data_IF_842460018004
#
_entry.id   IF_842460018004
#
_cell.length_a   1.000
_cell.length_b   1.000
_cell.length_c   1.000
_cell.angle_alpha   90.00
_cell.angle_beta   90.00
_cell.angle_gamma   90.00
#
_symmetry.space_group_name_H-M   'P 1'
#
loop_
_entity.id
_entity.type
_entity.pdbx_description
1 polymer ?
#
# COMPACT_ATOMS: atom_id res chain seq x y z
N UNK A 1 47.82 15.77 31.34
CA UNK A 1 47.23 16.35 30.34
C UNK A 1 45.74 16.87 30.27
N UNK A 2 45.69 18.06 30.18
CA UNK A 2 44.21 18.77 30.25
C UNK A 2 43.37 18.53 29.31
N UNK A 3 42.01 18.37 29.80
CA UNK A 3 41.32 18.57 28.47
C UNK A 3 40.25 19.95 28.49
N UNK A 4 40.49 20.79 27.08
CA UNK A 4 39.59 21.30 26.74
C UNK A 4 38.26 21.63 26.90
N UNK A 5 37.73 22.52 28.04
CA UNK A 5 36.15 22.75 28.11
C UNK A 5 35.82 23.24 26.42
N UNK A 6 34.64 22.80 26.10
CA UNK A 6 33.77 23.36 25.16
C UNK A 6 32.67 24.61 26.06
N UNK A 7 33.07 25.63 25.22
CA UNK A 7 31.73 26.87 25.78
C UNK A 7 30.76 26.38 24.53
N UNK A 8 29.20 26.29 25.28
CA UNK A 8 28.27 26.49 24.91
C UNK A 8 27.50 27.71 24.42
N UNK A 9 27.67 28.14 23.56
CA UNK A 9 27.27 29.62 22.95
C UNK A 9 25.59 29.87 22.59
N UNK A 10 24.48 30.13 23.46
CA UNK A 10 23.57 29.93 23.14
C UNK A 10 23.13 31.06 21.61
N UNK A 11 22.41 30.79 21.02
CA UNK A 11 22.05 31.52 19.53
C UNK A 11 20.73 31.87 19.88
N UNK A 12 20.18 33.09 20.49
CA UNK A 12 19.03 33.29 20.23
C UNK A 12 18.54 33.90 19.24
N UNK A 13 17.38 32.75 18.31
CA UNK A 13 15.89 33.00 17.59
C UNK A 13 15.23 34.35 17.56
N UNK A 14 15.73 35.82 17.03
CA UNK A 14 14.68 36.65 16.96
C UNK A 14 13.76 36.11 16.13
N UNK A 15 12.27 36.50 16.43
CA UNK A 15 10.80 36.22 15.91
C UNK A 15 10.48 37.38 14.76
N UNK A 16 10.49 37.39 13.45
CA UNK A 16 10.35 38.21 12.96
C UNK A 16 8.86 38.95 13.31
N UNK A 17 8.20 40.19 12.87
CA UNK A 17 7.26 40.48 13.07
C UNK A 17 6.30 40.70 12.38
N UNK A 18 5.03 40.98 12.55
CA UNK A 18 3.50 40.81 11.88
C UNK A 18 3.65 42.05 11.15
N UNK A 19 3.58 42.31 9.70
CA UNK A 19 3.03 42.97 9.10
C UNK A 19 1.23 42.79 8.01
N UNK A 20 0.58 43.83 9.22
CA UNK A 20 -0.79 44.04 8.63
C UNK A 20 -1.00 45.33 7.45
N UNK A 21 -1.25 45.18 5.85
CA UNK A 21 -2.48 46.46 5.86
C UNK A 21 -3.55 45.99 5.44
N UNK A 22 -4.75 46.54 5.58
CA UNK A 22 -5.72 47.10 4.89
C UNK A 22 -5.79 47.49 3.61
N UNK A 23 -6.97 47.46 2.95
CA UNK A 23 -7.27 47.68 1.65
C UNK A 23 -8.49 47.50 1.38
N UNK A 24 -9.59 48.21 1.11
CA UNK A 24 -10.97 47.99 0.26
C UNK A 24 -11.01 47.26 -1.12
N UNK A 25 -12.46 46.82 -1.07
CA UNK A 25 -12.74 46.56 -2.57
C UNK A 25 -12.85 47.75 -3.62
N UNK A 26 -13.35 47.38 -4.97
CA UNK A 26 -15.03 47.27 -4.86
C UNK A 26 -15.32 46.18 -6.52
N UNK A 27 -16.41 45.99 -6.52
CA UNK A 27 -17.12 44.50 -7.00
C UNK A 27 -16.94 44.82 -8.68
N UNK A 28 -17.18 43.53 -9.35
CA UNK A 28 -17.15 43.31 -10.61
C UNK A 28 -17.99 42.34 -10.85
N UNK A 29 -19.46 42.51 -11.36
CA UNK A 29 -20.25 41.04 -11.44
C UNK A 29 -20.12 40.81 -13.31
N UNK A 30 -19.50 39.79 -13.54
CA UNK A 30 -19.83 38.99 -14.42
C UNK A 30 -20.58 37.37 -14.51
N UNK A 31 -21.75 37.59 -15.20
CA UNK A 31 -22.53 36.49 -15.87
C UNK A 31 -21.91 35.97 -16.92
N UNK A 32 -21.33 34.21 -16.70
CA UNK A 32 -21.24 33.44 -17.52
C UNK A 32 -22.41 32.62 -17.85
N UNK A 33 -22.84 31.92 -18.55
CA UNK A 33 -23.65 30.66 -18.72
C UNK A 33 -23.11 29.13 -18.66
N UNK A 34 -23.69 28.71 -18.66
CA UNK A 34 -23.96 27.14 -17.94
C UNK A 34 -23.64 26.88 -19.57
N UNK A 35 -22.78 25.86 -19.77
CA UNK A 35 -22.76 24.50 -20.79
C UNK A 35 -22.66 23.38 -20.04
N UNK A 36 -24.00 22.76 -19.99
CA UNK A 36 -24.02 20.85 -19.12
C UNK A 36 -22.92 20.61 -20.81
N UNK A 37 -22.08 19.39 -19.69
CA UNK A 37 -21.64 17.96 -20.19
C UNK A 37 -21.04 17.44 -19.17
N UNK A 38 -22.03 16.53 -19.20
CA UNK A 38 -22.22 15.65 -17.91
C UNK A 38 -20.98 14.43 -17.34
N UNK A 39 -21.08 13.43 -16.22
CA UNK A 39 -20.57 12.63 -15.92
C UNK A 39 -19.40 13.09 -14.38
N UNK A 40 -19.64 13.84 -13.57
CA UNK A 40 -19.25 13.61 -12.56
C UNK A 40 -19.94 12.38 -11.06
N UNK A 41 -19.07 12.00 -10.95
CA UNK A 41 -19.93 10.90 -9.89
C UNK A 41 -19.67 11.53 -8.20
N UNK A 42 -20.27 12.24 -7.55
CA UNK A 42 -20.36 12.80 -6.59
C UNK A 42 -20.08 11.72 -5.47
N UNK A 43 -18.96 12.07 -4.56
CA UNK A 43 -18.16 11.51 -3.40
C UNK A 43 -18.84 12.00 -2.60
N UNK A 44 -20.15 10.78 -1.75
CA UNK A 44 -21.14 10.95 -0.73
C UNK A 44 -20.03 10.98 0.46
N UNK A 45 -20.60 11.94 1.03
CA UNK A 45 -20.06 12.36 2.54
C UNK A 45 -20.75 11.60 3.41
N UNK A 46 -20.23 10.29 4.58
CA UNK A 46 -20.85 9.87 5.27
C UNK A 46 -20.16 10.26 6.37
N UNK A 47 -21.24 10.78 7.52
CA UNK A 47 -20.90 11.66 8.58
C UNK A 47 -21.15 10.23 9.69
N UNK A 48 -19.48 10.00 10.77
CA UNK A 48 -19.72 9.53 11.50
C UNK A 48 -18.97 10.24 12.66
N UNK A 49 -19.88 10.37 13.88
CA UNK A 49 -19.72 10.75 14.81
C UNK A 49 -18.86 11.67 15.47
N UNK A 50 -18.94 13.22 15.73
CA UNK A 50 -18.07 14.30 16.67
C UNK A 50 -16.47 14.28 16.55
N UNK A 51 -16.48 14.20 15.45
CA UNK A 51 -14.78 15.39 15.30
C UNK A 51 -14.57 15.83 13.58
N UNK A 52 -14.28 16.93 13.42
CA UNK A 52 -14.02 17.88 12.51
C UNK A 52 -13.79 17.30 10.91
N UNK A 53 -14.86 17.09 10.55
CA UNK A 53 -15.60 16.33 9.17
C UNK A 53 -14.26 15.75 8.37
N UNK A 54 -13.12 15.02 8.47
CA UNK A 54 -12.45 14.21 7.73
C UNK A 54 -12.95 13.54 6.86
N UNK A 55 -12.98 14.22 5.47
CA UNK A 55 -13.34 13.49 4.44
C UNK A 55 -12.31 12.07 3.73
N UNK A 56 -13.05 11.00 4.70
CA UNK A 56 -12.20 9.55 4.10
C UNK A 56 -12.11 9.31 2.58
N UNK A 57 -11.33 9.18 2.14
CA UNK A 57 -11.39 9.20 0.61
C UNK A 57 -11.45 7.69 0.20
N UNK A 58 -12.24 7.40 -0.53
CA UNK A 58 -12.37 6.32 -1.38
C UNK A 58 -12.47 6.23 -2.84
N UNK A 59 -12.13 5.55 -3.56
CA UNK A 59 -11.84 5.38 -4.98
C UNK A 59 -12.08 3.59 -5.90
N UNK A 60 -12.15 3.91 -6.87
CA UNK A 60 -12.19 2.75 -7.65
C UNK A 60 -11.27 1.92 -8.45
N UNK A 61 -10.67 1.02 -8.11
CA UNK A 61 -10.08 -0.14 -9.06
C UNK A 61 -10.74 -1.07 -9.72
N UNK A 62 -10.92 -0.53 -11.07
CA UNK A 62 -12.43 -1.08 -11.88
C UNK A 62 -13.71 -1.69 -11.23
N UNK A 63 -14.15 -3.05 -10.43
CA UNK A 63 -15.00 -3.12 -9.36
C UNK A 63 -14.83 -3.37 -7.93
N UNK A 64 -13.67 -3.11 -7.75
CA UNK A 64 -12.88 -3.03 -6.11
C UNK A 64 -13.19 -1.42 -5.91
N UNK A 65 -13.75 -1.77 -4.68
CA UNK A 65 -14.10 -0.20 -3.51
C UNK A 65 -12.90 -0.26 -3.14
N UNK A 66 -12.34 1.24 -2.59
CA UNK A 66 -10.87 1.24 -1.73
C UNK A 66 -11.17 2.28 -0.89
N UNK A 67 -11.52 1.83 0.37
CA UNK A 67 -11.79 3.25 1.41
C UNK A 67 -13.35 2.35 1.71
N UNK A 68 -14.13 1.68 1.18
CA UNK A 68 -15.57 1.50 1.42
C UNK A 68 -15.74 1.22 2.63
N UNK A 69 -17.05 0.16 2.53
CA UNK A 69 -17.34 -0.09 4.18
C UNK A 69 -16.86 -1.73 3.93
N UNK A 70 -16.28 -2.28 2.59
CA UNK A 70 -15.88 -4.48 2.76
C UNK A 70 -14.37 -3.73 2.91
N UNK A 71 -13.91 -4.55 3.52
CA UNK A 71 -12.20 -4.87 3.21
C UNK A 71 -11.72 -5.19 1.95
N UNK A 72 -10.99 -4.70 1.15
CA UNK A 72 -10.37 -5.67 -0.39
C UNK A 72 -9.09 -6.19 0.01
N UNK A 73 -8.43 -7.30 -0.38
CA UNK A 73 -7.81 -8.21 -0.51
C UNK A 73 -6.74 -8.47 -1.71
N UNK A 74 -5.38 -7.59 -1.21
CA UNK A 74 -4.44 -7.70 -2.59
C UNK A 74 -3.71 -8.82 -1.77
N UNK A 75 -4.24 -10.08 -3.06
CA UNK A 75 -3.14 -11.45 -3.05
C UNK A 75 -3.02 -11.94 -3.76
N UNK A 76 -1.81 -12.49 -3.90
CA UNK A 76 -1.17 -13.42 -5.04
C UNK A 76 0.15 -14.34 -4.90
N UNK A 77 1.26 -14.59 -5.77
CA UNK A 77 2.54 -15.01 -5.25
C UNK A 77 3.63 -13.50 -5.13
N UNK A 78 4.87 -14.27 -4.20
CA UNK A 78 5.65 -13.28 -4.19
C UNK A 78 6.03 -12.56 -5.53
N UNK A 79 6.28 -13.47 -6.26
CA UNK A 79 7.07 -12.92 -7.67
C UNK A 79 6.18 -14.02 -8.88
N UNK A 80 6.54 -13.01 -10.23
CA UNK A 80 6.34 -14.56 -11.54
C UNK A 80 7.52 -15.25 -11.81
N UNK A 81 7.20 -16.63 -11.03
CA UNK A 81 8.76 -17.48 -11.41
C UNK A 81 8.45 -17.94 -12.49
N UNK A 82 7.37 -18.18 -13.05
CA UNK A 82 7.29 -18.50 -14.52
C UNK A 82 5.68 -18.63 -14.78
N UNK A 83 5.43 -18.12 -15.88
CA UNK A 83 3.78 -18.33 -16.58
C UNK A 83 2.96 -19.39 -16.22
N UNK A 84 3.16 -20.09 -16.71
CA UNK A 84 2.36 -21.42 -15.99
C UNK A 84 1.75 -21.03 -14.89
N UNK A 85 2.65 -20.68 -13.70
CA UNK A 85 2.68 -21.35 -12.11
C UNK A 85 2.35 -19.81 -11.78
N UNK A 86 2.07 -18.19 -12.44
CA UNK A 86 1.82 -17.29 -12.11
C UNK A 86 -0.09 -17.46 -12.43
N UNK A 87 -0.26 -18.11 -13.58
CA UNK A 87 -1.97 -18.25 -14.23
C UNK A 87 -2.64 -20.03 -13.28
N UNK A 88 -1.42 -20.63 -12.56
CA UNK A 88 -2.55 -21.64 -11.47
C UNK A 88 -2.82 -20.68 -10.75
N UNK A 89 -2.00 -20.12 -10.21
CA UNK A 89 -2.17 -19.39 -8.75
C UNK A 89 -3.22 -18.11 -8.49
N UNK A 90 -3.01 -17.31 -9.87
CA UNK A 90 -4.65 -16.28 -10.03
C UNK A 90 -5.93 -17.30 -10.47
N UNK A 91 -5.79 -17.81 -10.95
CA UNK A 91 -7.57 -18.92 -10.95
C UNK A 91 -7.58 -19.50 -9.77
N UNK A 92 -6.92 -20.41 -8.88
CA UNK A 92 -6.93 -20.77 -7.40
C UNK A 92 -7.42 -19.50 -6.81
N UNK A 93 -6.70 -18.47 -6.94
CA UNK A 93 -6.69 -17.24 -5.58
C UNK A 93 -8.27 -16.58 -6.37
N UNK A 94 -9.05 -16.59 -7.26
CA UNK A 94 -10.06 -15.77 -7.60
C UNK A 94 -10.92 -16.68 -7.32
N UNK A 95 -10.83 -18.47 -7.46
CA UNK A 95 -12.16 -19.29 -7.17
C UNK A 95 -12.10 -19.17 -5.68
N UNK A 96 -11.28 -18.85 -4.88
CA UNK A 96 -11.39 -18.97 -3.40
C UNK A 96 -12.21 -17.51 -3.12
N UNK A 97 -11.20 -16.16 -3.79
CA UNK A 97 -12.01 -15.06 -3.27
C UNK A 97 -13.74 -14.86 -3.96
N UNK A 98 -13.71 -15.65 -5.11
CA UNK A 98 -15.12 -15.53 -5.56
C UNK A 98 -16.25 -16.34 -4.21
N UNK A 99 -16.14 -17.69 -4.64
CA UNK A 99 -16.22 -18.57 -3.27
C UNK A 99 -16.64 -17.94 -1.66
N UNK A 100 -15.79 -17.01 -1.00
CA UNK A 100 -15.34 -16.02 0.22
C UNK A 100 -16.53 -15.12 -0.20
N UNK A 101 -16.77 -14.53 -1.49
CA UNK A 101 -17.06 -13.05 -1.73
C UNK A 101 -16.34 -11.75 -1.02
N UNK A 102 -15.29 -11.94 -1.23
CA UNK A 102 -14.57 -10.85 -1.11
C UNK A 102 -14.22 -10.11 -2.51
N UNK A 103 -13.61 -8.93 -1.85
CA UNK A 103 -13.00 -8.06 -3.16
C UNK A 103 -11.72 -7.94 -3.21
N UNK A 104 -11.14 -8.73 -4.19
CA UNK A 104 -9.74 -9.23 -4.91
C UNK A 104 -9.33 -8.29 -5.46
N UNK A 105 -7.92 -7.61 -5.69
CA UNK A 105 -6.95 -7.55 -6.46
C UNK A 105 -5.45 -8.79 -6.91
N UNK A 106 -5.48 -9.03 -7.85
CA UNK A 106 -4.47 -9.75 -7.87
C UNK A 106 -3.09 -9.36 -8.33
N UNK A 107 -1.85 -9.81 -7.60
CA UNK A 107 -0.75 -9.45 -7.36
C UNK A 107 0.73 -10.40 -7.02
N UNK A 108 1.24 -10.14 -8.15
CA UNK A 108 2.86 -10.41 -8.40
C UNK A 108 3.68 -9.60 -8.69
N UNK A 109 5.05 -9.93 -8.13
CA UNK A 109 6.04 -8.95 -8.57
C UNK A 109 6.86 -9.06 -10.15
N UNK A 110 7.19 -8.08 -11.03
CA UNK A 110 7.81 -8.64 -12.33
C UNK A 110 9.15 -8.94 -11.87
N UNK A 111 9.53 -8.43 -10.68
CA UNK A 111 11.36 -8.33 -10.78
C UNK A 111 11.49 -8.13 -9.13
N UNK A 112 12.08 -8.52 -8.32
CA UNK A 112 12.89 -8.79 -7.00
C UNK A 112 14.05 -7.57 -7.06
N UNK A 113 13.64 -6.58 -6.93
CA UNK A 113 15.08 -5.78 -7.16
C UNK A 113 16.06 -5.43 -6.07
N UNK A 114 15.70 -5.57 -4.83
CA UNK A 114 16.31 -5.20 -3.28
C UNK A 114 16.93 -6.63 -2.79
N UNK A 115 16.62 -7.72 -3.48
CA UNK A 115 17.03 -9.42 -3.18
C UNK A 115 18.63 -8.56 -2.67
N UNK A 116 19.02 -9.74 -1.19
CA UNK A 116 20.19 -9.86 -0.40
C UNK A 116 21.98 -10.16 -1.51
N UNK A 117 21.11 -11.19 -2.22
CA UNK A 117 22.25 -11.73 -3.22
C UNK A 117 22.39 -11.55 -4.49
N UNK A 118 23.03 -11.67 -5.01
CA UNK A 118 23.22 -11.41 -6.74
C UNK A 118 22.54 -12.36 -7.05
N UNK A 119 22.87 -13.10 -7.14
CA UNK A 119 22.58 -14.73 -7.31
C UNK A 119 21.09 -14.73 -7.53
N UNK A 120 20.42 -14.55 -6.45
CA UNK A 120 19.10 -14.81 -6.61
C UNK A 120 17.82 -14.54 -7.43
N UNK A 121 17.02 -15.29 -7.53
CA UNK A 121 15.77 -15.16 -8.33
C UNK A 121 15.54 -13.75 -8.38
N UNK A 122 15.07 -13.15 -9.71
CA UNK A 122 14.82 -11.79 -10.03
C UNK A 122 12.93 -12.06 -10.14
N UNK A 123 12.99 -12.54 -11.64
CA UNK A 123 11.85 -12.17 -13.10
C UNK A 123 12.07 -12.22 -14.22
N UNK A 124 11.07 -12.01 -14.74
CA UNK A 124 10.90 -11.87 -15.74
C UNK A 124 10.99 -10.44 -16.65
N UNK A 125 11.29 -9.12 -15.79
CA UNK A 125 11.26 -7.79 -15.73
C UNK A 125 10.04 -7.38 -16.43
N UNK A 126 10.47 -5.96 -16.16
CA UNK A 126 8.88 -5.54 -17.05
C UNK A 126 8.31 -5.29 -17.55
N UNK A 127 8.15 -5.59 -18.81
CA UNK A 127 7.91 -5.40 -20.50
C UNK A 127 7.13 -6.87 -20.24
N UNK A 128 7.87 -7.52 -20.00
CA UNK A 128 7.08 -9.38 -20.12
C UNK A 128 6.48 -9.72 -18.87
N UNK A 129 7.06 -9.11 -17.95
CA UNK A 129 5.77 -9.43 -16.73
C UNK A 129 4.81 -8.85 -16.36
N UNK A 130 4.19 -7.47 -17.16
CA UNK A 130 3.34 -6.95 -17.06
C UNK A 130 2.41 -7.44 -18.25
N UNK A 131 2.92 -7.64 -19.71
CA UNK A 131 2.18 -8.26 -20.52
C UNK A 131 1.22 -9.06 -19.68
N UNK A 132 1.82 -10.71 -19.22
CA UNK A 132 1.40 -11.80 -18.26
C UNK A 132 0.61 -11.06 -17.80
N UNK A 133 1.05 -10.45 -16.26
CA UNK A 133 -0.12 -9.85 -15.60
C UNK A 133 -1.38 -9.49 -16.30
N UNK A 134 -1.24 -8.26 -17.28
CA UNK A 134 -2.48 -7.71 -18.03
C UNK A 134 -3.04 -8.84 -18.87
N UNK A 135 -2.62 -9.77 -19.14
CA UNK A 135 -3.54 -10.94 -19.99
C UNK A 135 -4.27 -11.83 -18.73
N UNK A 136 -3.38 -11.98 -17.94
CA UNK A 136 -4.28 -13.07 -16.62
C UNK A 136 -5.03 -11.57 -16.08
N UNK A 137 -5.27 -10.54 -16.14
CA UNK A 137 -6.14 -9.41 -15.56
C UNK A 137 -7.42 -9.42 -17.08
N UNK A 138 -7.17 -9.54 -17.95
CA UNK A 138 -8.29 -9.37 -18.66
C UNK A 138 -9.06 -10.65 -18.73
N UNK A 139 -8.62 -12.23 -18.46
CA UNK A 139 -9.23 -12.86 -18.93
C UNK A 139 -9.81 -13.38 -17.84
N UNK A 140 -9.48 -13.13 -16.66
CA UNK A 140 -9.94 -13.41 -15.26
C UNK A 140 -10.99 -12.63 -14.64
N UNK A 141 -11.03 -11.00 -15.62
CA UNK A 141 -11.44 -9.65 -15.00
C UNK A 141 -11.02 -9.26 -13.50
N UNK A 142 -10.10 -9.67 -13.39
CA UNK A 142 -9.53 -9.01 -12.13
C UNK A 142 -8.59 -7.46 -12.45
N UNK A 143 -8.54 -6.97 -11.30
CA UNK A 143 -7.65 -6.09 -11.29
C UNK A 143 -6.41 -5.94 -10.62
N UNK A 144 -5.38 -5.56 -11.74
CA UNK A 144 -4.00 -6.79 -11.47
C UNK A 144 -2.82 -4.80 -10.75
N UNK A 145 -2.18 -5.77 -9.67
CA UNK A 145 -1.09 -4.62 -8.73
C UNK A 145 0.25 -5.77 -9.18
N UNK A 146 1.35 -4.97 -9.34
CA UNK A 146 2.75 -5.46 -9.29
C UNK A 146 3.91 -3.56 -8.34
N UNK A 147 4.70 -4.42 -8.26
CA UNK A 147 5.73 -3.21 -7.56
C UNK A 147 6.71 -2.58 -8.78
N UNK A 148 6.68 -1.28 -8.74
CA UNK A 148 7.50 -0.38 -9.75
C UNK A 148 8.91 0.33 -8.81
N UNK A 149 10.01 0.20 -9.34
CA UNK A 149 11.59 0.31 -8.67
C UNK A 149 12.21 1.94 -9.36
N UNK A 150 11.80 2.07 -10.51
CA UNK A 150 12.29 3.14 -11.12
C UNK A 150 10.95 3.82 -11.55
N UNK A 151 11.24 5.67 -12.27
CA UNK A 151 10.09 5.94 -12.51
C UNK A 151 9.52 5.98 -14.23
N UNK A 152 11.31 5.07 -14.67
CA UNK A 152 10.88 4.68 -16.11
C UNK A 152 9.96 3.73 -16.06
N UNK A 153 10.20 2.23 -15.04
CA UNK A 153 9.26 1.14 -14.86
C UNK A 153 7.90 1.58 -14.67
N UNK A 154 7.80 3.10 -13.45
CA UNK A 154 5.97 3.04 -13.62
C UNK A 154 5.79 3.65 -15.07
N UNK A 155 5.97 4.11 -15.51
CA UNK A 155 5.45 4.36 -16.75
C UNK A 155 5.34 3.25 -17.81
N UNK A 156 6.18 2.37 -17.84
CA UNK A 156 5.97 1.22 -18.82
C UNK A 156 4.89 0.14 -17.84
N UNK A 157 4.78 0.25 -16.52
CA UNK A 157 3.54 -0.53 -16.01
C UNK A 157 2.43 -0.23 -16.02
N UNK A 158 2.16 1.32 -15.76
CA UNK A 158 1.37 1.85 -15.74
C UNK A 158 0.21 1.93 -17.30
N UNK A 159 1.28 1.07 -18.62
CA UNK A 159 -0.22 0.50 -19.17
C UNK A 159 -0.19 -0.42 -19.60
N UNK A 160 0.00 -1.51 -18.86
CA UNK A 160 -0.35 -2.70 -18.63
C UNK A 160 -1.56 -2.94 -17.44
N UNK A 161 -1.08 -2.58 -15.49
CA UNK A 161 -2.01 -2.91 -14.39
C UNK A 161 -2.74 -1.73 -14.12
N UNK A 162 -3.61 -1.77 -12.84
CA UNK A 162 -4.95 -0.83 -12.48
C UNK A 162 -4.19 -0.34 -11.57
N UNK A 163 -2.73 -0.86 -10.51
CA UNK A 163 -2.42 -0.41 -9.34
C UNK A 163 -0.77 -0.70 -9.83
N UNK A 164 -0.10 0.20 -9.38
CA UNK A 164 0.63 0.54 -9.02
C UNK A 164 1.44 0.58 -7.23
N UNK A 165 2.24 -0.08 -6.96
CA UNK A 165 2.68 -0.83 -5.67
C UNK A 165 4.36 -0.14 -5.57
N UNK A 166 4.76 1.01 -4.45
CA UNK A 166 5.96 1.52 -4.52
C UNK A 166 6.63 0.44 -2.98
N UNK A 167 7.50 -0.16 -3.43
CA UNK A 167 8.38 -0.76 -2.18
C UNK A 167 8.37 0.40 -1.09
N UNK A 168 8.99 -0.49 0.31
CA UNK A 168 8.90 -0.03 1.22
C UNK A 168 10.23 1.06 1.50
N UNK A 169 11.01 0.31 1.02
CA UNK A 169 12.60 1.06 0.32
C UNK A 169 12.81 2.39 -0.25
N UNK A 170 11.61 2.80 -0.76
CA UNK A 170 11.52 3.75 -2.04
C UNK A 170 10.12 4.42 -1.64
N UNK A 171 9.61 4.70 -0.53
CA UNK A 171 8.26 5.31 -0.39
C UNK A 171 8.76 6.62 -0.01
N UNK A 172 9.86 6.83 0.07
CA UNK A 172 10.07 8.49 -0.25
C UNK A 172 10.73 9.36 -0.90
N UNK A 173 11.07 8.14 -2.10
CA UNK A 173 11.65 8.94 -3.41
C UNK A 173 10.90 9.46 -4.16
N UNK A 174 11.34 10.69 -4.54
CA UNK A 174 10.24 11.92 -4.86
C UNK A 174 9.72 11.55 -6.42
N UNK A 175 10.44 11.28 -7.29
CA UNK A 175 11.22 11.16 -8.98
C UNK A 175 10.35 9.97 -8.97
N UNK A 176 10.40 8.92 -8.16
CA UNK A 176 9.30 7.73 -8.21
C UNK A 176 7.60 7.98 -7.53
N UNK A 177 7.57 8.83 -6.58
CA UNK A 177 6.46 9.01 -6.45
C UNK A 177 5.65 10.33 -7.14
N UNK A 178 6.10 10.98 -8.02
CA UNK A 178 5.87 11.86 -9.02
C UNK A 178 5.49 11.45 -10.40
N UNK A 179 6.14 9.73 -10.82
CA UNK A 179 6.12 9.30 -11.99
C UNK A 179 4.70 8.16 -11.70
N UNK A 180 4.71 7.64 -10.66
CA UNK A 180 3.43 7.12 -10.52
C UNK A 180 2.21 7.59 -10.35
N UNK A 181 2.17 8.88 -9.56
CA UNK A 181 1.18 9.98 -9.32
C UNK A 181 0.54 10.00 -10.89
N UNK A 182 1.65 11.05 -11.98
CA UNK A 182 1.39 11.27 -13.06
C UNK A 182 0.88 9.77 -13.74
N UNK A 183 1.04 9.04 -13.58
CA UNK A 183 0.59 7.56 -14.79
C UNK A 183 -0.97 7.64 -14.97
N UNK A 184 -1.31 8.43 -13.65
CA UNK A 184 -3.22 8.11 -14.23
C UNK A 184 -3.41 7.04 -13.06
N UNK A 185 -2.70 5.64 -12.59
CA UNK A 185 -2.82 4.58 -11.93
C UNK A 185 -2.99 4.71 -10.60
N UNK A 186 -4.24 4.06 -9.44
CA UNK A 186 -3.80 4.38 -8.32
C UNK A 186 -2.87 3.86 -7.89
N UNK A 187 -2.39 3.73 -6.61
CA UNK A 187 -1.18 4.04 -6.77
C UNK A 187 -1.16 3.11 -4.80
N UNK A 188 -0.33 1.93 -4.32
CA UNK A 188 -0.30 1.63 -3.05
C UNK A 188 1.22 1.39 -2.61
N UNK A 189 1.28 2.31 -1.42
CA UNK A 189 2.63 2.74 -0.70
C UNK A 189 3.19 2.04 0.23
N UNK A 190 3.61 1.18 0.57
CA UNK A 190 4.58 0.47 1.08
C UNK A 190 5.14 1.31 2.11
N UNK A 191 4.81 1.42 3.48
CA UNK A 191 5.76 2.60 4.53
C UNK A 191 6.70 1.83 4.85
N UNK A 192 7.95 2.83 4.73
CA UNK A 192 9.40 2.13 5.17
C UNK A 192 9.15 1.78 6.86
N UNK A 193 9.91 0.87 6.79
CA UNK A 193 9.98 0.57 8.47
C UNK A 193 11.15 1.36 9.58
N UNK A 194 11.86 2.09 8.77
CA UNK A 194 11.89 3.61 9.55
C UNK A 194 11.06 4.66 9.32
N UNK A 195 10.18 4.41 8.86
CA UNK A 195 9.03 5.55 9.00
C UNK A 195 8.35 5.55 10.21
N UNK A 196 8.09 6.74 10.62
CA UNK A 196 6.79 6.94 11.82
C UNK A 196 5.56 6.51 11.31
N UNK A 197 4.35 6.55 11.60
CA UNK A 197 3.15 6.59 11.03
C UNK A 197 2.59 7.68 10.72
N UNK A 198 3.13 8.52 11.44
CA UNK A 198 2.76 10.18 11.17
C UNK A 198 3.17 11.02 10.02
N UNK A 199 4.09 10.20 9.72
CA UNK A 199 4.90 11.20 8.28
C UNK A 199 4.93 10.29 6.97
N UNK A 200 4.03 9.64 7.20
CA UNK A 200 3.17 9.28 5.94
C UNK A 200 2.43 10.13 5.35
N UNK A 201 1.97 11.28 5.89
CA UNK A 201 1.35 12.65 5.49
C UNK A 201 2.52 13.02 4.54
N UNK A 202 3.75 13.12 5.26
CA UNK A 202 4.52 13.61 3.45
C UNK A 202 4.62 12.93 2.68
N UNK A 203 4.19 11.79 2.20
CA UNK A 203 4.00 10.97 1.48
C UNK A 203 2.70 11.32 0.51
N UNK A 204 1.91 11.31 1.54
CA UNK A 204 0.30 11.82 1.14
C UNK A 204 -0.09 13.19 0.01
N UNK A 205 1.03 14.12 0.80
CA UNK A 205 1.27 15.80 0.52
C UNK A 205 1.92 15.27 -1.05
N UNK A 206 2.71 14.58 -1.70
CA UNK A 206 4.02 14.52 -2.18
C UNK A 206 2.77 14.04 -3.53
N UNK A 207 1.95 12.98 -3.30
CA UNK A 207 0.99 12.51 -4.34
C UNK A 207 -0.08 13.19 -4.61
N UNK A 208 -0.63 14.08 -3.91
CA UNK A 208 -1.55 15.26 -4.38
C UNK A 208 -0.96 15.90 -5.11
N UNK A 209 0.09 17.10 -4.30
CA UNK A 209 0.78 17.89 -5.14
C UNK A 209 1.04 17.53 -6.82
N UNK A 210 1.38 16.09 -6.97
CA UNK A 210 1.86 15.70 -8.51
C UNK A 210 0.28 15.08 -9.07
N UNK A 211 -0.58 15.71 -8.01
CA UNK A 211 -2.47 15.45 -8.57
C UNK A 211 -3.17 14.19 -8.74
N UNK A 212 -2.57 12.92 -7.52
CA UNK A 212 -3.20 11.78 -7.61
C UNK A 212 -3.55 12.00 -6.10
N UNK A 213 -4.59 12.04 -6.00
CA UNK A 213 -5.81 11.46 -5.02
C UNK A 213 -6.19 10.25 -4.83
N UNK A 214 -6.06 9.26 -5.57
CA UNK A 214 -5.96 7.47 -5.93
C UNK A 214 -4.61 6.74 -5.62
N UNK A 215 -4.46 7.09 -3.91
CA UNK A 215 -3.65 6.22 -3.24
C UNK A 215 -3.66 5.56 -2.03
N UNK A 216 -3.08 4.48 -1.16
CA UNK A 216 -3.23 4.10 0.12
C UNK A 216 -1.77 3.68 0.33
N UNK A 217 -1.60 3.95 1.95
CA UNK A 217 -0.93 3.19 2.68
C UNK A 217 -1.07 1.75 2.79
N UNK A 218 0.29 1.35 3.28
CA UNK A 218 0.45 -0.09 3.81
C UNK A 218 1.41 -0.32 4.62
N UNK A 219 0.84 -0.53 5.82
CA UNK A 219 1.65 -0.72 7.00
C UNK A 219 2.58 -2.17 6.66
N UNK A 220 3.89 -2.43 6.96
CA UNK A 220 4.35 -3.87 6.72
C UNK A 220 4.97 -4.09 8.37
N UNK A 221 5.40 -3.09 9.12
CA UNK A 221 6.61 -3.46 10.20
C UNK A 221 7.42 -2.08 10.41
N UNK A 222 8.54 -2.25 11.59
CA UNK A 222 8.89 -1.68 11.65
C UNK A 222 10.12 -2.25 12.10
N UNK A 223 11.23 -1.40 11.99
CA UNK A 223 12.67 -2.10 12.43
C UNK A 223 13.06 -1.73 13.68
N UNK A 224 13.00 -3.43 14.56
CA UNK A 224 13.00 -3.16 16.00
C UNK A 224 14.50 -4.02 16.43
N UNK A 225 15.47 -3.79 16.61
CA UNK A 225 17.12 -3.76 16.50
C UNK A 225 16.98 -4.40 15.40
N UNK A 226 18.26 -5.56 15.18
CA UNK A 226 18.71 -6.34 14.06
C UNK A 226 17.89 -7.26 13.34
N UNK A 227 17.42 -7.44 12.32
CA UNK A 227 17.10 -8.60 11.70
C UNK A 227 15.65 -8.76 12.24
N UNK A 228 14.82 -7.74 12.54
CA UNK A 228 13.55 -8.15 13.26
C UNK A 228 12.87 -7.13 12.82
N UNK A 229 10.95 -6.95 13.14
CA UNK A 229 10.68 -6.63 12.31
C UNK A 229 9.41 -6.22 13.57
N UNK A 230 8.73 -5.33 13.87
CA UNK A 230 7.45 -4.97 15.03
C UNK A 230 6.35 -4.49 14.24
N UNK A 231 5.20 -4.76 14.74
CA UNK A 231 3.85 -4.17 14.44
C UNK A 231 3.27 -3.29 15.25
N UNK A 232 3.26 -2.06 15.32
CA UNK A 232 2.88 -1.14 16.39
C UNK A 232 0.93 -1.37 15.46
N UNK A 233 0.51 -1.68 16.16
CA UNK A 233 -1.05 -1.71 15.43
C UNK A 233 -1.56 -0.25 15.95
N UNK A 234 -1.38 0.77 16.98
CA UNK A 234 -1.75 2.02 16.64
C UNK A 234 -1.62 2.50 15.15
N UNK A 235 -0.27 2.00 14.83
CA UNK A 235 0.07 2.88 13.31
C UNK A 235 -1.00 3.05 12.31
N UNK A 236 -2.22 1.52 12.53
CA UNK A 236 -2.97 1.64 11.54
C UNK A 236 -4.15 2.82 12.11
N UNK A 237 -4.36 2.90 12.87
CA UNK A 237 -5.25 3.76 13.98
C UNK A 237 -4.72 5.81 13.41
N UNK A 238 -3.18 5.88 13.59
CA UNK A 238 -2.76 6.91 13.03
C UNK A 238 -2.50 7.48 11.77
N UNK A 239 -2.52 6.16 10.64
CA UNK A 239 -2.39 6.45 9.39
C UNK A 239 -4.14 6.87 8.58
N UNK A 240 -5.04 6.34 9.49
CA UNK A 240 -6.43 6.19 9.32
C UNK A 240 -6.83 7.81 9.61
N UNK A 241 -6.48 7.97 10.60
CA UNK A 241 -6.43 9.24 10.70
C UNK A 241 -6.22 10.74 10.07
N UNK A 242 -5.42 9.94 8.94
CA UNK A 242 -4.77 11.12 8.16
C UNK A 242 -5.85 11.18 6.51
N UNK A 243 -6.75 10.71 6.82
CA UNK A 243 -8.04 10.27 6.10
C UNK A 243 -7.78 9.48 4.44
N UNK A 244 -6.70 8.63 4.35
CA UNK A 244 -6.83 7.83 3.50
C UNK A 244 -6.77 6.09 3.68
N UNK A 245 -6.52 5.43 2.79
CA UNK A 245 -7.11 4.14 3.08
C UNK A 245 -5.96 3.46 3.24
N UNK A 246 -5.84 2.73 4.04
CA UNK A 246 -4.67 1.73 4.82
C UNK A 246 -4.89 0.38 4.45
N UNK A 247 -3.86 -0.36 4.22
CA UNK A 247 -3.78 -1.87 3.97
C UNK A 247 -2.80 -2.22 5.16
N UNK A 248 -3.37 -3.52 5.65
CA UNK A 248 -2.06 -4.02 6.32
C UNK A 248 -1.39 -4.95 5.80
N UNK A 249 0.19 -5.01 5.71
CA UNK A 249 0.37 -6.72 4.73
C UNK A 249 0.85 -7.58 6.18
N UNK A 250 0.26 -8.26 5.72
CA UNK A 250 0.43 -9.48 6.53
C UNK A 250 1.71 -9.98 6.52
N UNK A 251 2.10 -10.70 5.52
CA UNK A 251 3.15 -11.12 4.88
C UNK A 251 4.63 -11.00 5.42
N UNK A 252 4.43 -9.39 4.78
CA UNK A 252 5.92 -8.68 5.23
C UNK A 252 5.90 -8.38 6.84
N UNK A 253 4.75 -8.23 7.59
CA UNK A 253 5.09 -7.83 8.89
C UNK A 253 5.49 -8.88 9.92
N UNK A 254 5.91 -9.75 9.27
CA UNK A 254 6.57 -11.30 10.10
C UNK A 254 7.92 -11.58 9.20
N UNK A 255 8.50 -10.86 8.23
CA UNK A 255 9.56 -10.81 8.18
C UNK A 255 10.69 -10.82 9.20
N UNK A 256 11.68 -11.54 9.09
CA UNK A 256 13.06 -11.24 9.25
C UNK A 256 14.36 -11.14 8.41
N UNK A 257 14.60 -9.75 7.56
CA UNK A 257 15.31 -9.09 6.93
C UNK A 257 16.39 -9.90 7.50
N UNK A 258 17.14 -10.93 6.23
CA UNK A 258 18.77 -10.95 6.34
C UNK A 258 18.81 -12.43 7.55
N UNK A 259 17.50 -12.51 8.20
CA UNK A 259 17.98 -13.31 9.54
C UNK A 259 18.22 -14.77 8.72
N UNK A 260 18.45 -15.43 7.85
CA UNK A 260 19.11 -16.66 7.04
C UNK A 260 20.77 -16.43 6.05
N UNK A 261 21.25 -15.00 6.38
CA UNK A 261 22.11 -14.76 6.02
C UNK A 261 22.33 -14.24 4.50
N UNK A 262 21.74 -15.22 3.60
CA UNK A 262 21.72 -14.85 2.05
C UNK A 262 20.18 -14.58 1.83
N UNK A 263 19.46 -14.97 2.58
CA UNK A 263 17.62 -14.87 2.27
C UNK A 263 17.03 -14.20 3.31
N UNK A 264 16.10 -14.05 3.54
CA UNK A 264 15.10 -13.12 4.34
C UNK A 264 14.36 -14.48 5.05
N UNK A 265 14.41 -14.45 6.37
CA UNK A 265 13.57 -15.61 7.37
C UNK A 265 12.27 -14.87 7.27
N UNK A 266 11.46 -15.55 8.18
CA UNK A 266 10.01 -15.06 8.84
C UNK A 266 8.87 -16.51 9.08
N UNK A 267 8.50 -16.11 9.93
CA UNK A 267 7.11 -16.72 10.56
C UNK A 267 5.70 -16.72 10.13
N UNK A 268 5.48 -17.47 9.03
CA UNK A 268 4.73 -17.77 8.54
C UNK A 268 3.11 -17.62 8.87
N UNK A 269 3.08 -18.59 10.09
CA UNK A 269 2.41 -19.16 10.85
C UNK A 269 1.90 -17.42 11.39
N UNK A 270 2.47 -16.96 11.85
CA UNK A 270 1.66 -15.44 12.75
C UNK A 270 1.36 -14.80 11.77
N UNK A 271 1.56 -14.48 10.35
CA UNK A 271 0.87 -13.81 9.66
C UNK A 271 -0.16 -13.60 9.13
N UNK A 272 -1.51 -14.40 9.43
CA UNK A 272 -3.22 -14.74 10.22
C UNK A 272 -2.95 -13.92 11.19
N UNK A 273 -2.47 -14.17 12.28
CA UNK A 273 -2.64 -14.03 14.06
C UNK A 273 -2.34 -12.19 13.60
N UNK A 274 -1.23 -11.65 12.54
CA UNK A 274 -1.19 -10.46 12.86
C UNK A 274 -2.16 -9.52 12.05
N UNK A 275 -2.76 -10.07 10.79
CA UNK A 275 -3.94 -9.82 10.12
C UNK A 275 -5.51 -9.79 10.61
N UNK A 276 -5.38 -10.93 12.01
CA UNK A 276 -6.45 -10.67 13.04
C UNK A 276 -6.28 -9.63 13.53
N UNK A 277 -5.35 -9.02 13.90
CA UNK A 277 -5.20 -8.26 15.57
C UNK A 277 -5.42 -6.71 14.46
N UNK A 278 -5.04 -6.90 12.98
CA UNK A 278 -4.91 -5.30 12.09
C UNK A 278 -6.39 -5.04 11.86
N UNK A 279 -7.01 -6.30 11.08
CA UNK A 279 -8.73 -6.13 11.26
C UNK A 279 -9.34 -5.71 12.32
N UNK A 280 -9.52 -6.36 13.35
CA UNK A 280 -9.55 -6.09 15.13
C UNK A 280 -9.81 -4.55 15.79
N UNK A 281 -8.45 -3.62 15.04
CA UNK A 281 -8.21 -2.31 14.85
C UNK A 281 -9.52 -1.60 14.61
N UNK A 282 -10.28 -1.79 13.64
CA UNK A 282 -10.99 -1.08 12.50
C UNK A 282 -10.44 -0.09 11.65
N UNK A 283 -9.31 -0.37 11.30
CA UNK A 283 -8.54 1.26 10.81
C UNK A 283 -7.68 0.77 9.68
N UNK A 284 -8.16 -0.44 9.15
CA UNK A 284 -8.07 -1.45 8.11
C UNK A 284 -9.60 -1.19 6.92
N UNK A 285 -8.71 -0.52 5.94
CA UNK A 285 -9.19 -1.09 4.35
C UNK A 285 -8.83 -2.20 3.31
N UNK A 286 -7.83 -2.56 3.74
CA UNK A 286 -7.50 -3.79 3.09
C UNK A 286 -6.38 -4.11 3.60
N UNK A 287 -6.05 -5.66 3.19
CA UNK A 287 -5.01 -6.83 3.29
C UNK A 287 -4.40 -7.51 2.26
N UNK A 288 -3.17 -7.06 2.56
CA UNK A 288 -2.36 -7.50 1.76
C UNK A 288 -1.43 -8.62 2.23
N UNK A 289 -1.30 -9.76 1.54
CA UNK A 289 -0.86 -11.53 1.37
C UNK A 289 -0.37 -12.06 0.71
N UNK A 290 0.98 -12.29 0.54
CA UNK A 290 1.65 -13.24 -0.41
C UNK A 290 1.10 -14.51 -0.47
N UNK A 291 0.80 -15.50 -1.02
CA UNK A 291 0.46 -16.55 -1.26
C UNK A 291 1.11 -17.64 -2.16
N UNK A 292 1.33 -19.01 -2.21
CA UNK A 292 1.70 -19.66 -2.60
C UNK A 292 1.37 -20.69 -2.45
N UNK A 293 1.58 -22.27 -3.65
CA UNK A 293 0.70 -23.82 -3.64
C UNK A 293 1.77 -24.22 -2.36
N UNK A 294 2.87 -24.23 -2.58
CA UNK A 294 3.45 -24.85 -1.85
C UNK A 294 5.03 -23.84 -1.68
N UNK A 295 4.99 -22.98 -0.18
CA UNK A 295 5.75 -22.26 0.05
C UNK A 295 6.97 -22.68 0.30
N UNK A 296 7.68 -24.11 0.48
CA UNK A 296 9.02 -24.30 0.49
C UNK A 296 9.96 -24.39 -0.75
N UNK A 297 8.98 -24.19 -2.05
CA UNK A 297 9.48 -24.44 -3.53
C UNK A 297 9.42 -23.07 -4.16
N UNK A 298 9.38 -21.66 -3.23
CA UNK A 298 8.96 -20.51 -3.62
C UNK A 298 10.67 -19.70 -3.89
N UNK A 299 10.75 -19.31 -5.28
CA UNK A 299 11.85 -18.96 -5.52
C UNK A 299 12.06 -17.44 -4.70
N UNK A 300 10.76 -17.09 -4.05
CA UNK A 300 11.11 -15.50 -3.28
C UNK A 300 10.49 -15.54 -1.74
N UNK A 301 11.05 -15.03 -0.83
CA UNK A 301 9.92 -14.90 0.22
C UNK A 301 9.56 -16.28 1.08
N UNK A 302 9.56 -17.63 0.69
CA UNK A 302 8.54 -18.52 1.15
C UNK A 302 8.70 -18.85 2.28
N UNK A 303 9.44 -18.25 3.21
CA UNK A 303 9.34 -18.57 4.52
C UNK A 303 7.72 -17.70 5.36
N UNK A 304 7.46 -16.42 4.36
CA UNK A 304 6.42 -15.93 4.83
C UNK A 304 5.40 -15.76 3.93
N UNK A 305 5.48 -16.52 2.53
CA UNK A 305 3.63 -16.61 2.53
C UNK A 305 3.10 -17.72 3.05
N UNK A 306 2.11 -17.10 2.40
CA UNK A 306 0.81 -18.32 3.37
C UNK A 306 0.64 -19.53 2.34
N UNK A 307 0.30 -20.51 3.13
CA UNK A 307 0.05 -21.83 1.91
C UNK A 307 -1.41 -21.56 1.26
N UNK A 308 -1.70 -21.99 -0.02
CA UNK A 308 -2.88 -21.92 -0.49
C UNK A 308 -3.94 -22.33 -0.24
N UNK A 309 -3.61 -23.42 0.55
CA UNK A 309 -5.21 -24.45 1.09
C UNK A 309 -5.33 -23.59 2.54
N UNK A 310 -4.54 -22.87 2.88
CA UNK A 310 -4.98 -21.73 4.38
C UNK A 310 -5.62 -20.77 4.31
N UNK A 311 -5.81 -20.17 2.65
CA UNK A 311 -6.30 -18.76 2.50
C UNK A 311 -7.74 -18.76 2.70
N UNK A 312 -8.30 -19.67 2.22
CA UNK A 312 -10.22 -19.91 2.70
C UNK A 312 -10.40 -19.66 3.97
N UNK A 313 -9.44 -20.01 5.28
CA UNK A 313 -9.47 -20.24 6.69
C UNK A 313 -9.35 -18.82 7.02
N UNK A 314 -8.11 -18.44 6.46
CA UNK A 314 -7.96 -17.06 6.47
C UNK A 314 -8.75 -15.91 6.55
N UNK A 315 -10.00 -16.09 5.22
CA UNK A 315 -10.27 -14.68 4.87
C UNK A 315 -11.75 -14.88 5.58
N UNK A 316 -12.20 -16.14 5.69
CA UNK A 316 -13.04 -16.45 6.57
C UNK A 316 -13.12 -15.90 8.11
N UNK A 317 -12.29 -16.13 9.02
CA UNK A 317 -11.58 -15.17 9.97
C UNK A 317 -11.66 -14.12 9.86
N UNK A 318 -11.13 -13.28 9.10
CA UNK A 318 -11.06 -11.64 8.92
C UNK A 318 -12.17 -11.33 8.60
N UNK A 319 -13.17 -12.22 7.85
CA UNK A 319 -14.36 -11.57 7.57
C UNK A 319 -15.40 -11.52 9.02
N UNK A 320 -15.25 -12.17 9.47
CA UNK A 320 -16.09 -12.39 10.85
C UNK A 320 -15.48 -11.21 11.92
N UNK A 321 -14.32 -11.45 12.34
CA UNK A 321 -13.57 -10.03 12.84
C UNK A 321 -13.86 -8.86 12.50
N UNK A 322 -13.99 -8.53 11.27
CA UNK A 322 -14.64 -7.08 10.30
C UNK A 322 -16.04 -7.47 10.99
N UNK A 323 -16.42 -7.95 10.83
CA UNK A 323 -18.24 -8.27 10.95
C UNK A 323 -18.82 -7.69 12.26
N UNK A 324 -17.69 -8.61 13.04
CA UNK A 324 -18.02 -8.08 14.65
C UNK A 324 -17.26 -6.52 15.06
N UNK A 325 -16.58 -6.49 14.58
CA UNK A 325 -15.84 -4.66 14.75
C UNK A 325 -16.67 -3.63 14.25
N UNK A 326 -17.45 -3.75 12.80
CA UNK A 326 -18.63 -2.63 12.60
C UNK A 326 -19.94 -2.91 13.12
N UNK A 327 -20.01 -3.87 14.00
CA UNK A 327 -21.57 -4.31 15.04
C UNK A 327 -21.08 -3.03 16.15
N UNK A 328 -20.38 -3.11 16.48
CA UNK A 328 -19.90 -1.68 17.53
C UNK A 328 -20.18 -0.70 17.64
#
# INVERSE_FOLDING_TARGET
MKNPVIAHTVMELRTPAKNTPGGTAPGGRISRRRQDSGLTGEAGTVMIGGHTGFRLMSFYIQSVEIGGPRPFYLLGPCSLECESFVWEMARSIKSIAEKMDVPLIFKASYDKANRTSVTSFRGPGVKEGCRILAEIGKELNLPIVTDVHTAQEAEIAAEYVDLLQIPAFLCRQTDLLEACAKSGRAVNIKKGQFLAPWDTVNIAEKMRAFGCDRFMMCERGTTFGYNNLVVDMRSLYWMKQEGFPVVFDATHAVQRPGGLGGTTGGDSELAPVLASAAMATGSVDGVFMEVHKDPSKALSDGPNQIPLHLLEGVLKRLQAIHQAVRSC
#
